data_IF_275323796538
#
_entry.id   IF_275323796538
#
_cell.length_a   1.000
_cell.length_b   1.000
_cell.length_c   1.000
_cell.angle_alpha   90.00
_cell.angle_beta   90.00
_cell.angle_gamma   90.00
#
_symmetry.space_group_name_H-M   'P 1'
#
loop_
_entity.id
_entity.type
_entity.pdbx_description
1 polymer ?
#
# COMPACT_ATOMS: atom_id res chain seq x y z
N UNK A 1 -26.32 -2.95 25.99
CA UNK A 1 -25.86 -3.17 25.56
C UNK A 1 -25.94 -4.00 25.07
N UNK A 2 -26.68 -4.40 25.01
CA UNK A 2 -27.17 -4.74 25.13
C UNK A 2 -27.94 -5.52 24.28
N UNK A 3 -28.62 -5.61 23.99
CA UNK A 3 -29.43 -6.25 22.79
C UNK A 3 -28.55 -6.81 22.57
N UNK A 4 -27.56 -7.56 22.07
CA UNK A 4 -27.22 -7.91 21.43
C UNK A 4 -27.39 -8.33 20.03
N UNK A 5 -28.33 -9.14 20.26
CA UNK A 5 -28.77 -9.64 19.13
C UNK A 5 -29.17 -9.30 18.01
N UNK A 6 -29.82 -7.86 18.40
CA UNK A 6 -30.58 -7.39 17.10
C UNK A 6 -29.26 -6.93 16.62
N UNK A 7 -28.57 -6.01 17.72
CA UNK A 7 -27.20 -5.20 17.23
C UNK A 7 -26.26 -6.20 16.17
N UNK A 8 -26.77 -7.32 16.05
CA UNK A 8 -25.40 -8.32 15.52
C UNK A 8 -26.18 -8.64 14.43
N UNK A 9 -27.30 -8.17 13.97
CA UNK A 9 -27.35 -8.23 12.83
C UNK A 9 -27.08 -7.39 12.13
N UNK A 10 -27.77 -5.88 12.69
CA UNK A 10 -27.41 -4.71 12.19
C UNK A 10 -25.60 -4.21 11.98
N UNK A 11 -24.67 -4.95 12.62
CA UNK A 11 -23.71 -4.95 12.85
C UNK A 11 -23.10 -5.61 11.63
N UNK A 12 -23.59 -7.11 11.12
CA UNK A 12 -23.59 -7.74 9.70
C UNK A 12 -23.53 -6.74 8.72
N UNK A 13 -24.88 -5.89 8.62
CA UNK A 13 -24.59 -5.25 7.69
C UNK A 13 -23.79 -4.41 7.23
N UNK A 14 -23.26 -3.23 8.40
CA UNK A 14 -22.79 -2.03 8.82
C UNK A 14 -21.30 -2.91 8.29
N UNK A 15 -21.31 -4.10 8.91
CA UNK A 15 -19.58 -4.54 8.52
C UNK A 15 -19.23 -4.55 7.54
N UNK A 16 -20.01 -4.74 6.34
CA UNK A 16 -19.43 -4.48 4.80
C UNK A 16 -19.56 -3.04 4.73
N UNK A 17 -19.90 -2.35 4.66
CA UNK A 17 -19.75 -0.87 4.87
C UNK A 17 -18.36 -0.52 5.20
N UNK A 18 -18.12 -0.92 7.00
CA UNK A 18 -17.34 -1.14 7.63
C UNK A 18 -15.93 -1.09 7.23
N UNK A 19 -15.81 -2.33 5.92
CA UNK A 19 -15.04 -3.42 5.61
C UNK A 19 -14.73 -2.21 4.44
N UNK A 20 -15.45 -1.69 3.04
CA UNK A 20 -15.50 -0.90 2.37
C UNK A 20 -14.34 0.35 3.16
N UNK A 21 -14.92 1.05 4.04
CA UNK A 21 -14.72 2.26 4.52
C UNK A 21 -12.90 1.51 5.40
N UNK A 22 -12.62 0.67 5.67
CA UNK A 22 -11.46 0.25 6.54
C UNK A 22 -10.83 -0.05 5.38
N UNK A 23 -10.80 -0.77 4.21
CA UNK A 23 -9.86 -0.73 3.16
C UNK A 23 -9.65 0.50 2.54
N UNK A 24 -10.54 1.46 2.35
CA UNK A 24 -9.91 2.47 1.88
C UNK A 24 -9.17 3.54 3.03
N UNK A 25 -9.69 3.31 3.99
CA UNK A 25 -8.75 3.90 5.01
C UNK A 25 -7.01 3.47 4.71
N UNK A 26 -6.84 2.13 5.09
CA UNK A 26 -5.78 1.19 5.04
C UNK A 26 -5.11 1.72 3.42
N UNK A 27 -5.90 1.74 2.10
CA UNK A 27 -4.92 2.14 1.31
C UNK A 27 -4.11 3.70 1.29
N UNK A 28 -5.08 4.95 1.66
CA UNK A 28 -5.21 6.02 2.03
C UNK A 28 -4.27 6.37 2.99
N UNK A 29 -4.26 5.37 4.20
CA UNK A 29 -2.57 5.86 5.52
C UNK A 29 -1.42 4.89 4.66
N UNK A 30 -1.66 3.71 4.35
CA UNK A 30 -0.03 3.20 3.32
C UNK A 30 -0.06 4.08 2.60
N UNK A 31 -0.66 4.23 1.69
CA UNK A 31 -0.21 5.41 0.53
C UNK A 31 0.88 6.84 1.47
N UNK A 32 0.32 6.85 2.23
CA UNK A 32 0.57 8.28 3.12
C UNK A 32 2.04 7.84 4.23
N UNK A 33 2.32 6.67 4.15
CA UNK A 33 3.57 6.06 4.90
C UNK A 33 4.31 5.31 3.95
N UNK A 34 4.17 6.10 2.49
CA UNK A 34 4.88 4.91 1.84
C UNK A 34 4.81 3.51 1.15
N UNK A 35 4.08 2.95 1.78
CA UNK A 35 3.51 1.50 1.52
C UNK A 35 3.48 1.03 0.03
N UNK A 36 3.75 0.32 -0.82
CA UNK A 36 3.33 -0.16 -1.87
C UNK A 36 1.89 -0.94 -1.50
N UNK A 37 1.71 -1.45 -3.11
CA UNK A 37 0.06 -2.23 -3.00
C UNK A 37 0.38 -3.63 -2.36
N UNK A 38 1.59 -4.10 -2.45
CA UNK A 38 1.57 -5.17 -2.15
C UNK A 38 1.62 -5.36 -0.20
N UNK A 39 2.03 -4.69 -0.05
CA UNK A 39 2.22 -4.66 1.75
C UNK A 39 1.08 -3.82 2.77
N UNK A 40 0.16 -3.57 1.28
CA UNK A 40 -1.04 -2.59 1.75
C UNK A 40 -2.54 -3.99 2.05
N UNK A 41 -2.04 -5.29 0.62
CA UNK A 41 -2.79 -6.15 0.58
C UNK A 41 -2.58 -6.68 1.71
N UNK A 42 -1.57 -7.36 2.16
CA UNK A 42 -0.77 -7.83 2.74
C UNK A 42 -1.44 -7.80 4.22
N UNK A 43 -1.45 -6.00 4.74
CA UNK A 43 -2.17 -5.93 5.75
C UNK A 43 -3.70 -6.23 5.98
N UNK A 44 -4.07 -6.02 4.96
CA UNK A 44 -6.02 -6.10 4.76
C UNK A 44 -5.90 -7.68 4.79
N UNK A 45 -5.10 -8.24 4.26
CA UNK A 45 -5.57 -9.88 4.25
C UNK A 45 -5.80 -10.56 5.58
N UNK A 46 -4.81 -9.67 6.70
CA UNK A 46 -4.38 -10.02 8.05
C UNK A 46 -6.31 -9.79 8.73
N UNK A 47 -6.67 -9.12 8.21
CA UNK A 47 -7.90 -8.48 8.94
C UNK A 47 -9.42 -9.32 7.96
N UNK A 48 -8.85 -9.94 6.99
CA UNK A 48 -9.94 -10.65 6.62
C UNK A 48 -10.61 -9.95 6.14
N UNK A 49 -10.32 -9.19 5.04
CA UNK A 49 -10.76 -8.33 4.09
C UNK A 49 -11.06 -8.30 3.27
N UNK A 50 -12.22 -8.51 2.26
CA UNK A 50 -12.64 -9.03 1.00
C UNK A 50 -11.18 -8.28 -0.22
N UNK A 51 -10.95 -9.38 -0.96
CA UNK A 51 -9.77 -8.63 -1.62
C UNK A 51 -10.69 -7.80 -3.06
N UNK A 52 -12.09 -8.21 -3.19
CA UNK A 52 -12.84 -7.42 -4.03
C UNK A 52 -12.72 -6.00 -3.64
N UNK A 53 -12.87 -5.60 -2.12
CA UNK A 53 -13.37 -4.69 -1.78
C UNK A 53 -11.88 -3.61 -1.57
N UNK A 54 -10.90 -4.37 -1.38
CA UNK A 54 -9.56 -3.72 -1.21
C UNK A 54 -9.31 -3.30 -2.98
N UNK A 55 -9.44 -4.05 -4.06
CA UNK A 55 -9.16 -3.57 -5.41
C UNK A 55 -9.77 -2.31 -5.46
N UNK A 56 -11.56 -2.27 -5.00
CA UNK A 56 -11.94 -1.37 -5.33
C UNK A 56 -11.23 -0.01 -4.79
N UNK A 57 -11.05 -0.20 -3.67
CA UNK A 57 -10.52 0.55 -2.94
C UNK A 57 -9.51 1.38 -3.34
N UNK A 58 -8.49 0.54 -4.01
CA UNK A 58 -7.51 1.02 -4.51
C UNK A 58 -7.22 1.53 -5.69
N UNK A 59 -8.45 0.91 -6.49
CA UNK A 59 -8.88 1.67 -7.76
C UNK A 59 -9.80 3.37 -7.67
N UNK A 60 -9.90 3.48 -6.66
CA UNK A 60 -10.81 4.77 -6.28
C UNK A 60 -9.57 5.71 -5.64
N UNK A 61 -8.69 4.99 -5.11
CA UNK A 61 -7.57 6.00 -4.83
C UNK A 61 -6.91 6.56 -5.87
N UNK A 62 -6.88 5.69 -6.95
CA UNK A 62 -5.98 5.91 -8.13
C UNK A 62 -5.06 6.53 -7.57
N UNK A 63 -4.05 5.79 -6.78
CA UNK A 63 -2.69 6.52 -6.18
C UNK A 63 -1.54 5.77 -7.84
N UNK A 64 -0.58 6.82 -8.15
CA UNK A 64 0.74 6.43 -9.15
C UNK A 64 1.66 5.55 -8.08
N UNK A 65 1.69 4.79 -8.18
CA UNK A 65 2.46 3.98 -7.57
C UNK A 65 3.64 4.04 -7.93
N UNK A 66 4.21 3.86 -9.01
CA UNK A 66 5.31 4.31 -10.05
C UNK A 66 5.84 5.75 -9.28
N UNK A 67 5.45 6.56 -9.06
CA UNK A 67 5.50 7.64 -8.51
C UNK A 67 6.01 7.81 -7.14
N UNK A 68 5.08 6.74 -6.22
CA UNK A 68 5.40 6.87 -4.57
C UNK A 68 7.00 6.02 -4.71
N UNK A 69 6.84 5.25 -5.35
CA UNK A 69 7.98 4.23 -5.03
C UNK A 69 9.01 5.22 -5.47
N UNK A 70 9.40 5.78 -6.19
CA UNK A 70 10.33 6.99 -6.47
C UNK A 70 10.31 7.70 -5.57
N UNK A 71 9.43 8.24 -5.12
CA UNK A 71 9.16 9.37 -3.72
C UNK A 71 9.36 8.50 -2.87
N UNK A 72 9.57 7.52 -2.05
CA UNK A 72 10.22 6.60 -0.95
C UNK A 72 11.43 6.40 -1.09
N UNK A 73 11.75 6.45 -2.25
CA UNK A 73 12.91 6.05 -2.50
C UNK A 73 13.90 7.34 -2.29
N UNK A 74 13.53 8.20 -3.01
CA UNK A 74 14.67 9.92 -2.82
C UNK A 74 14.43 10.29 -1.36
N UNK A 75 13.04 9.88 -0.49
CA UNK A 75 12.98 10.25 0.82
C UNK A 75 14.07 9.33 1.78
N UNK A 76 13.95 8.19 1.52
CA UNK A 76 14.65 7.05 2.23
C UNK A 76 16.38 7.18 1.98
N UNK A 77 16.88 7.26 0.72
CA UNK A 77 18.12 7.21 0.17
C UNK A 77 18.69 8.64 -0.42
N UNK A 78 17.71 9.64 -0.90
CA UNK A 78 18.40 11.07 -1.38
C UNK A 78 17.94 10.79 -2.77
N UNK A 79 18.97 11.79 -3.31
CA UNK A 79 18.70 11.79 -4.99
C UNK A 79 19.84 11.13 -5.45
N UNK A 80 20.63 10.95 -4.90
CA UNK A 80 22.33 10.69 -5.76
C UNK A 80 21.74 9.01 -5.60
N UNK A 81 22.21 8.47 -7.46
CA UNK A 81 21.93 7.17 -7.80
C UNK A 81 22.62 6.28 -6.85
N UNK A 82 22.90 5.37 -7.03
CA UNK A 82 23.62 4.06 -5.97
C UNK A 82 24.68 4.08 -6.42
N UNK A 83 25.53 4.27 -5.58
CA UNK A 83 26.90 4.23 -6.11
C UNK A 83 27.71 2.81 -6.50
N UNK A 84 27.00 1.75 -5.96
CA UNK A 84 27.40 0.47 -6.67
C UNK A 84 26.32 -0.31 -6.70
N UNK A 85 26.47 -1.51 -7.41
CA UNK A 85 25.19 -2.62 -7.60
C UNK A 85 24.95 -3.01 -5.89
N UNK A 86 26.28 -3.25 -4.89
CA UNK A 86 25.76 -3.89 -4.03
C UNK A 86 24.64 -2.32 -3.12
N UNK A 87 24.94 -1.13 -3.45
CA UNK A 87 24.24 -0.15 -2.61
C UNK A 87 22.76 -0.14 -3.51
N UNK A 88 22.61 -0.52 -4.70
CA UNK A 88 21.23 -0.55 -5.26
C UNK A 88 20.42 -1.91 -5.05
N UNK A 89 21.03 -2.86 -4.72
CA UNK A 89 20.22 -4.30 -4.25
C UNK A 89 19.72 -3.82 -2.54
N UNK A 90 20.83 -3.05 -2.17
CA UNK A 90 20.11 -2.62 -1.07
C UNK A 90 18.93 -1.61 -1.09
N UNK A 91 18.77 -0.84 -1.94
CA UNK A 91 17.77 -0.28 -2.09
C UNK A 91 16.47 -0.72 -2.83
N UNK A 92 16.20 -1.75 -3.77
CA UNK A 92 15.87 -2.56 -4.52
C UNK A 92 14.95 -3.43 -3.42
N UNK A 93 15.80 -4.14 -2.20
CA UNK A 93 15.39 -4.62 -1.35
C UNK A 93 14.37 -3.77 -0.16
N UNK A 94 14.95 -2.51 0.13
CA UNK A 94 14.02 -1.49 0.95
C UNK A 94 12.65 -1.34 0.47
N UNK A 95 12.48 -1.01 -1.16
CA UNK A 95 11.51 -0.96 -1.98
C UNK A 95 10.18 -2.09 -1.76
N UNK A 96 10.98 -3.55 -2.00
CA UNK A 96 10.11 -4.68 -1.98
C UNK A 96 9.60 -4.62 -0.56
N UNK A 97 10.39 -4.56 0.74
CA UNK A 97 9.78 -4.98 1.99
C UNK A 97 8.83 -3.54 2.23
N UNK A 98 8.65 -2.52 1.65
CA UNK A 98 7.84 -1.53 1.53
C UNK A 98 6.47 -2.18 0.62
N UNK A 99 6.73 -3.07 -0.16
CA UNK A 99 5.49 -3.76 -1.07
C UNK A 99 5.58 -2.90 -2.10
N UNK A 100 6.33 -2.87 -3.08
CA UNK A 100 6.36 -2.18 -3.93
C UNK A 100 6.95 -3.64 -5.11
N UNK A 101 6.21 -3.32 -6.32
CA UNK A 101 6.43 -4.80 -7.06
C UNK A 101 7.13 -4.12 -8.36
N UNK A 102 8.01 -5.23 -8.93
CA UNK A 102 9.82 -4.74 -9.66
C UNK A 102 9.72 -4.13 -10.77
N UNK A 103 7.85 -3.92 -11.37
CA UNK A 103 8.39 -2.58 -12.06
C UNK A 103 8.32 -1.56 -11.26
N UNK A 104 7.39 -1.54 -9.94
CA UNK A 104 7.01 0.07 -9.69
C UNK A 104 8.87 0.51 -9.10
N UNK A 105 9.82 -0.76 -9.05
CA UNK A 105 11.21 -0.30 -8.18
C UNK A 105 11.78 0.13 -9.59
N UNK A 106 12.10 -0.64 -10.59
CA UNK A 106 12.47 -0.53 -11.56
C UNK A 106 12.60 1.27 -11.91
N UNK A 107 11.22 1.48 -12.15
CA UNK A 107 11.07 2.36 -12.41
C UNK A 107 11.77 3.66 -11.72
N UNK A 108 11.62 3.59 -10.24
CA UNK A 108 11.89 4.51 -9.20
C UNK A 108 13.57 4.62 -9.21
N UNK A 109 14.54 3.46 -9.79
CA UNK A 109 15.63 3.76 -10.64
C UNK A 109 16.13 4.46 -11.61
N UNK A 110 15.17 4.49 -12.72
CA UNK A 110 15.02 5.08 -14.18
C UNK A 110 14.73 6.36 -14.11
N UNK A 111 14.02 7.22 -13.17
CA UNK A 111 13.37 8.38 -13.00
C UNK A 111 14.54 9.14 -12.57
N UNK A 112 16.05 8.52 -12.09
CA UNK A 112 16.96 9.24 -12.02
C UNK A 112 17.75 9.49 -12.84
N UNK A 113 18.01 9.45 -13.90
CA UNK A 113 18.81 8.85 -15.02
C UNK A 113 18.23 9.94 -15.95
N UNK A 114 16.87 11.32 -15.33
CA UNK A 114 16.51 12.16 -16.18
C UNK A 114 16.56 13.36 -15.53
#
# INVERSE_FOLDING_TARGET
>A
MADCAPVVEEFKQAGIQSDARFAEMKVRSGVAKGQGPARIKAECQQFAIDESLLEQAMLENDTDWFFLAGQVRRKRFGLKPPASDKEKFKQIRFLQYRGFYSDHIQHAFDDDHE
#
